data_IF_640498782492
#
_entry.id   IF_640498782492
#
_cell.length_a   1.000
_cell.length_b   1.000
_cell.length_c   1.000
_cell.angle_alpha   90.00
_cell.angle_beta   90.00
_cell.angle_gamma   90.00
#
_symmetry.space_group_name_H-M   'P 1'
#
loop_
_entity.id
_entity.type
_entity.pdbx_description
1 polymer ?
#
# COMPACT_ATOMS: atom_id res chain seq x y z
N UNK A 1 -10.20 -12.09 -38.35
CA UNK A 1 -9.53 -11.67 -37.80
C UNK A 1 -9.80 -10.69 -36.91
N UNK A 2 -10.99 -11.13 -35.77
CA UNK A 2 -11.45 -10.38 -34.89
C UNK A 2 -11.70 -10.98 -33.51
N UNK A 3 -10.67 -12.16 -33.35
CA UNK A 3 -10.68 -12.52 -31.44
C UNK A 3 -9.58 -11.76 -31.26
N UNK A 4 -8.81 -11.34 -31.41
CA UNK A 4 -7.33 -10.61 -30.96
C UNK A 4 -7.76 -9.24 -30.23
N UNK A 5 -8.54 -8.70 -30.91
CA UNK A 5 -8.66 -7.14 -30.49
C UNK A 5 -9.72 -7.77 -29.02
N UNK A 6 -10.47 -8.39 -29.09
CA UNK A 6 -11.71 -8.90 -27.93
C UNK A 6 -10.68 -8.98 -26.74
N UNK A 7 -9.84 -10.02 -26.46
CA UNK A 7 -9.13 -10.56 -25.84
C UNK A 7 -8.15 -9.34 -25.27
N UNK A 8 -7.45 -8.64 -25.90
CA UNK A 8 -6.34 -7.33 -25.56
C UNK A 8 -7.22 -6.01 -24.76
N UNK A 9 -8.72 -6.37 -25.23
CA UNK A 9 -9.54 -5.23 -24.62
C UNK A 9 -9.74 -5.80 -23.29
N UNK A 10 -10.30 -7.23 -23.17
CA UNK A 10 -10.53 -7.93 -21.73
C UNK A 10 -9.40 -7.80 -20.54
N UNK A 11 -8.20 -7.92 -21.39
CA UNK A 11 -7.12 -8.15 -20.31
C UNK A 11 -6.63 -6.44 -19.82
N UNK A 12 -6.91 -5.74 -20.82
CA UNK A 12 -6.58 -3.96 -19.92
C UNK A 12 -7.77 -3.68 -19.35
N UNK A 13 -9.09 -3.91 -18.98
CA UNK A 13 -9.97 -3.93 -18.71
C UNK A 13 -10.12 -4.59 -16.85
N UNK A 14 -9.69 -6.19 -17.52
CA UNK A 14 -9.11 -6.24 -15.82
C UNK A 14 -8.12 -6.32 -15.32
N UNK A 15 -6.96 -5.72 -16.06
CA UNK A 15 -6.00 -4.78 -14.85
C UNK A 15 -6.28 -3.65 -14.74
N UNK A 16 -7.32 -3.11 -15.09
CA UNK A 16 -7.96 -1.73 -14.60
C UNK A 16 -8.89 -2.09 -12.70
N UNK A 17 -9.38 -3.22 -13.39
CA UNK A 17 -10.29 -3.83 -11.69
C UNK A 17 -9.53 -3.90 -10.75
N UNK A 18 -8.16 -5.08 -11.45
CA UNK A 18 -7.30 -5.20 -10.13
C UNK A 18 -6.43 -4.11 -9.58
N UNK A 19 -6.03 -3.28 -10.60
CA UNK A 19 -5.42 -1.74 -10.24
C UNK A 19 -6.25 -0.97 -8.92
N UNK A 20 -7.65 -0.94 -9.37
CA UNK A 20 -8.48 -0.41 -8.33
C UNK A 20 -8.74 -0.84 -7.41
N UNK A 21 -8.88 -2.18 -6.87
CA UNK A 21 -8.94 -3.26 -5.89
C UNK A 21 -7.85 -2.79 -5.46
N UNK A 22 -6.64 -3.15 -5.59
CA UNK A 22 -5.01 -2.64 -5.04
C UNK A 22 -4.86 -1.03 -4.31
N UNK A 23 -5.54 0.15 -5.16
CA UNK A 23 -5.52 1.11 -4.96
C UNK A 23 -6.28 1.24 -3.73
N UNK A 24 -7.98 0.63 -3.21
CA UNK A 24 -8.54 0.56 -2.48
C UNK A 24 -7.89 -0.03 -1.00
N UNK A 25 -7.41 -1.31 -1.34
CA UNK A 25 -6.49 -2.13 -0.13
C UNK A 25 -5.71 -1.21 0.44
N UNK A 26 -5.03 -0.68 -0.22
CA UNK A 26 -3.58 0.00 -0.02
C UNK A 26 -4.33 1.11 0.88
N UNK A 27 -5.52 1.42 0.02
CA UNK A 27 -6.00 3.08 1.51
C UNK A 27 -6.71 2.39 2.64
N UNK A 28 -7.41 1.38 2.49
CA UNK A 28 -7.87 0.51 3.66
C UNK A 28 -7.18 0.03 4.73
N UNK A 29 -6.06 -0.47 4.19
CA UNK A 29 -4.65 -0.55 4.94
C UNK A 29 -3.81 0.31 5.89
N UNK A 30 -3.53 1.71 4.92
CA UNK A 30 -3.38 3.12 5.58
C UNK A 30 -4.05 3.21 6.55
N UNK A 31 -5.35 3.52 6.44
CA UNK A 31 -6.64 3.59 7.06
C UNK A 31 -5.86 2.87 8.37
N UNK A 32 -6.26 1.91 8.35
CA UNK A 32 -5.94 1.16 9.23
C UNK A 32 -4.75 1.02 10.29
N UNK A 33 -3.59 1.10 9.38
CA UNK A 33 -2.16 1.61 10.19
C UNK A 33 -2.18 2.81 10.94
N UNK A 34 -3.31 3.83 10.63
CA UNK A 34 -3.31 5.01 11.23
C UNK A 34 -3.74 4.70 12.55
N UNK A 35 -4.91 3.63 12.55
CA UNK A 35 -6.04 3.06 13.94
C UNK A 35 -4.84 2.88 14.99
N UNK A 36 -3.70 1.26 14.44
CA UNK A 36 -2.71 1.09 15.37
C UNK A 36 -2.13 2.09 15.49
N UNK A 37 -1.74 3.04 15.30
CA UNK A 37 -1.01 4.18 15.21
C UNK A 37 -1.38 4.74 16.89
N UNK A 38 -2.88 5.33 16.62
CA UNK A 38 -3.27 6.11 17.87
C UNK A 38 -3.53 4.76 18.98
N UNK A 39 -3.70 3.63 18.95
CA UNK A 39 -3.61 2.59 19.84
C UNK A 39 -2.16 2.81 20.20
N UNK A 40 -1.07 2.26 20.04
CA UNK A 40 -0.12 2.27 20.59
C UNK A 40 0.17 3.75 21.07
N UNK A 41 0.32 5.51 20.88
CA UNK A 41 -0.03 6.22 21.26
C UNK A 41 -0.30 6.56 22.50
N UNK A 42 -1.84 5.96 22.80
CA UNK A 42 -2.36 5.98 23.75
C UNK A 42 -2.16 5.00 24.56
N UNK A 43 -1.60 3.62 24.68
CA UNK A 43 -1.24 2.84 25.57
C UNK A 43 -0.32 3.41 26.01
N UNK A 44 0.50 4.20 25.14
CA UNK A 44 2.13 4.54 25.81
C UNK A 44 2.05 6.12 26.86
N UNK A 45 1.11 6.75 26.61
CA UNK A 45 0.24 7.79 27.30
C UNK A 45 -0.45 7.28 28.83
N UNK A 46 -1.01 6.06 28.48
CA UNK A 46 -1.64 5.81 29.73
C UNK A 46 -0.82 5.03 30.55
N UNK A 47 0.56 4.35 29.87
CA UNK A 47 1.27 3.69 31.22
C UNK A 47 2.41 4.52 31.39
N UNK A 48 2.79 5.66 30.85
CA UNK A 48 3.24 6.80 31.50
C UNK A 48 2.65 7.57 32.78
N UNK A 49 1.79 7.78 32.32
CA UNK A 49 -0.04 8.38 33.40
C UNK A 49 0.25 7.55 34.78
N UNK A 50 0.56 6.32 34.79
CA UNK A 50 0.52 4.90 35.75
C UNK A 50 1.37 5.17 36.32
N UNK A 51 2.47 4.85 35.64
CA UNK A 51 4.33 4.75 36.03
C UNK A 51 5.23 5.66 35.15
N UNK A 52 5.16 6.77 36.17
CA UNK A 52 6.01 8.20 34.91
C UNK A 52 7.67 8.06 34.88
N UNK A 53 7.98 6.44 35.04
CA UNK A 53 9.60 6.10 34.62
C UNK A 53 9.48 5.71 33.55
N UNK A 54 10.72 5.82 32.71
CA UNK A 54 10.53 5.45 31.20
C UNK A 54 11.03 4.13 30.91
N UNK A 55 10.06 3.08 31.36
CA UNK A 55 10.48 1.65 30.83
C UNK A 55 10.65 1.16 29.82
N UNK A 56 11.64 0.70 28.77
CA UNK A 56 11.98 0.28 28.13
C UNK A 56 10.49 -0.51 27.20
N UNK A 57 9.75 -0.61 27.70
CA UNK A 57 8.52 -1.09 27.06
C UNK A 57 7.66 0.21 26.62
N UNK A 58 7.33 1.32 27.02
CA UNK A 58 6.97 2.54 26.63
C UNK A 58 8.13 2.86 25.58
N UNK A 59 8.91 3.14 25.03
CA UNK A 59 9.62 2.98 23.98
C UNK A 59 9.66 2.11 22.99
N UNK A 60 9.28 1.06 23.15
CA UNK A 60 8.47 -0.16 21.67
C UNK A 60 7.43 0.38 21.52
N UNK A 61 6.22 0.77 22.28
CA UNK A 61 5.16 1.76 22.10
C UNK A 61 5.18 2.85 21.30
N UNK A 62 6.16 3.93 21.75
CA UNK A 62 6.28 5.16 21.03
C UNK A 62 6.38 4.78 19.75
N UNK A 63 7.82 3.69 19.47
CA UNK A 63 8.58 3.57 18.47
C UNK A 63 7.35 2.59 17.13
N UNK A 64 6.39 2.56 18.09
CA UNK A 64 5.37 1.57 17.32
C UNK A 64 4.33 2.33 16.53
N UNK A 65 4.35 3.16 17.62
CA UNK A 65 3.14 4.39 17.09
C UNK A 65 4.04 5.46 16.11
N UNK A 66 5.44 5.80 15.65
CA UNK A 66 6.14 6.05 14.82
C UNK A 66 5.92 5.89 13.71
N UNK A 67 6.02 4.48 13.85
CA UNK A 67 6.60 3.85 12.31
C UNK A 67 5.05 3.80 12.17
N UNK A 68 3.76 3.21 12.58
CA UNK A 68 2.00 3.46 12.31
C UNK A 68 2.19 4.65 11.50
N UNK A 69 2.21 6.01 12.24
CA UNK A 69 2.25 6.91 11.14
C UNK A 69 3.25 7.11 10.18
N UNK A 70 4.10 7.12 10.43
CA UNK A 70 5.47 7.84 9.38
C UNK A 70 4.73 6.63 7.88
N UNK A 71 4.50 5.12 8.48
CA UNK A 71 4.37 4.24 7.28
C UNK A 71 3.04 4.94 6.49
N UNK A 72 1.89 5.24 7.31
CA UNK A 72 0.67 5.39 6.87
C UNK A 72 1.01 6.72 6.23
N UNK A 73 1.62 7.84 6.79
CA UNK A 73 2.21 9.39 6.01
C UNK A 73 2.97 8.89 4.48
N UNK A 74 4.08 8.70 5.23
CA UNK A 74 4.45 7.86 3.55
C UNK A 74 3.53 7.18 2.55
N UNK A 75 2.82 6.13 2.68
CA UNK A 75 1.98 5.91 1.96
C UNK A 75 0.42 7.10 1.35
N UNK A 76 0.14 7.91 2.18
CA UNK A 76 -0.77 8.69 1.77
C UNK A 76 0.01 9.66 0.81
N UNK A 77 0.71 9.76 0.75
CA UNK A 77 1.53 11.26 0.12
C UNK A 77 2.05 10.56 -0.95
N UNK A 78 2.77 9.37 -0.96
CA UNK A 78 3.47 8.75 -2.39
C UNK A 78 2.25 7.96 -3.21
N UNK A 79 1.93 7.18 -2.51
CA UNK A 79 0.83 6.47 -3.25
C UNK A 79 -0.33 7.07 -4.07
N UNK A 80 -1.35 8.16 -3.30
CA UNK A 80 -2.02 8.91 -4.11
C UNK A 80 -1.23 9.71 -4.93
N UNK A 81 0.17 10.67 -5.10
CA UNK A 81 1.14 10.93 -5.94
C UNK A 81 1.15 9.97 -6.83
N UNK A 82 1.23 8.96 -7.14
CA UNK A 82 2.06 8.12 -8.37
C UNK A 82 0.89 7.64 -8.91
N UNK A 83 -0.40 7.29 -7.84
CA UNK A 83 -1.43 6.87 -8.73
C UNK A 83 -2.54 8.07 -9.60
N UNK A 84 -2.27 9.36 -9.00
CA UNK A 84 -2.57 9.97 -10.29
C UNK A 84 -1.81 10.41 -11.24
N UNK A 85 -0.21 10.65 -11.43
CA UNK A 85 0.59 10.00 -12.24
C UNK A 85 0.59 8.89 -13.17
N UNK A 86 -0.54 8.20 -12.74
CA UNK A 86 -0.78 6.27 -13.01
C UNK A 86 0.54 5.75 -13.47
N UNK A 87 1.47 6.20 -12.17
CA UNK A 87 2.81 5.22 -12.38
C UNK A 87 2.53 3.68 -11.27
N UNK A 88 1.31 3.37 -11.69
CA UNK A 88 0.90 2.09 -10.65
C UNK A 88 2.00 0.87 -10.03
N UNK A 89 3.31 0.79 -10.87
CA UNK A 89 4.47 0.08 -10.53
C UNK A 89 4.72 0.56 -9.34
N UNK A 90 5.04 1.84 -9.87
CA UNK A 90 5.99 2.71 -8.30
C UNK A 90 4.88 2.62 -7.35
N UNK A 91 4.09 3.22 -7.30
CA UNK A 91 3.15 2.95 -6.10
C UNK A 91 2.63 2.05 -5.78
N UNK A 92 2.90 0.73 -6.46
CA UNK A 92 2.79 -0.71 -5.63
C UNK A 92 4.20 -0.98 -4.93
N UNK A 93 5.30 -0.63 -5.62
CA UNK A 93 7.04 -1.12 -4.77
C UNK A 93 6.81 0.11 -3.35
N UNK A 94 6.23 1.24 -3.59
CA UNK A 94 6.28 1.71 -2.29
C UNK A 94 4.99 1.49 -0.73
N UNK A 95 3.86 0.63 -1.26
CA UNK A 95 3.15 0.25 -0.51
C UNK A 95 3.50 -0.98 -0.41
N UNK A 96 4.43 -2.04 -0.47
CA UNK A 96 5.24 -3.12 -0.44
C UNK A 96 6.10 -3.06 0.66
N UNK A 97 7.23 -1.99 -0.25
CA UNK A 97 7.69 -1.71 1.51
C UNK A 97 7.22 -1.13 2.44
N UNK A 98 6.58 -0.07 2.59
CA UNK A 98 5.84 0.46 3.37
C UNK A 98 5.42 -0.82 4.38
N UNK A 99 4.38 -1.74 3.50
CA UNK A 99 3.86 -2.68 4.42
C UNK A 99 4.58 -3.65 5.03
N UNK A 100 5.91 -3.67 4.21
CA UNK A 100 6.49 -4.69 4.69
C UNK A 100 7.37 -4.17 6.72
N UNK A 101 7.18 -2.85 7.00
CA UNK A 101 7.75 -2.28 7.91
C UNK A 101 6.43 -2.20 8.90
N UNK A 102 5.36 -2.09 8.30
CA UNK A 102 4.06 -2.28 9.12
C UNK A 102 3.96 -3.45 9.34
N UNK A 103 4.40 -4.61 8.90
CA UNK A 103 4.45 -5.98 9.32
C UNK A 103 4.26 -6.26 11.17
N UNK A 104 5.98 -5.40 11.58
CA UNK A 104 5.96 -5.31 12.63
C UNK A 104 5.04 -4.68 14.00
N UNK A 105 4.67 -3.38 13.40
CA UNK A 105 3.80 -2.72 14.67
C UNK A 105 2.10 -2.92 13.96
N UNK A 106 2.01 -3.17 13.38
CA UNK A 106 0.61 -3.23 12.59
C UNK A 106 0.26 -4.31 11.57
N UNK A 107 0.35 -5.28 12.44
CA UNK A 107 0.12 -7.02 11.48
C UNK A 107 -1.17 -6.83 10.09
N UNK A 108 -2.38 -6.27 10.84
CA UNK A 108 -3.29 -6.08 9.84
C UNK A 108 -3.16 -5.38 8.50
N UNK A 109 -2.77 -4.21 9.00
CA UNK A 109 -2.49 -3.01 7.79
C UNK A 109 -1.40 -3.49 7.34
N UNK A 110 -0.27 -3.74 7.76
CA UNK A 110 0.67 -4.02 6.71
C UNK A 110 0.20 -5.65 5.58
N UNK A 111 -0.41 -6.74 6.31
CA UNK A 111 -1.34 -7.72 5.25
C UNK A 111 -2.06 -6.69 4.33
N UNK A 112 -2.92 -5.99 4.79
CA UNK A 112 -3.73 -6.04 3.77
C UNK A 112 -2.79 -4.50 2.66
N UNK A 113 -1.87 -3.79 3.27
CA UNK A 113 -1.45 -2.80 2.16
C UNK A 113 -0.49 -4.32 1.45
N UNK A 114 0.00 -4.79 1.79
CA UNK A 114 1.06 -6.09 1.13
C UNK A 114 0.09 -6.36 -0.50
N UNK A 115 -1.14 -6.82 -0.32
CA UNK A 115 -1.54 -7.82 -1.18
C UNK A 115 -2.29 -6.06 -1.74
N UNK A 116 -2.77 -5.23 -1.73
CA UNK A 116 -2.93 -3.86 -2.07
C UNK A 116 -1.89 -3.37 -3.17
N UNK A 117 -0.87 -3.72 -2.31
CA UNK A 117 0.56 -3.36 -3.57
C UNK A 117 1.16 -4.33 -4.22
N UNK A 118 0.87 -5.55 -3.81
CA UNK A 118 1.20 -6.77 -5.39
C UNK A 118 0.06 -6.52 -6.57
N UNK A 119 -1.41 -6.35 -5.52
CA UNK A 119 -2.60 -6.13 -6.91
C UNK A 119 -1.75 -4.79 -7.64
N UNK A 120 -1.71 -4.08 -7.20
CA UNK A 120 -0.94 -2.41 -7.74
C UNK A 120 0.02 -2.78 -9.30
N UNK A 121 1.03 -3.55 -8.53
CA UNK A 121 2.33 -3.72 -9.23
C UNK A 121 1.95 -4.70 -10.18
N UNK A 122 1.05 -5.75 -9.92
CA UNK A 122 0.96 -7.06 -11.32
C UNK A 122 0.26 -6.39 -12.28
N UNK A 123 -1.02 -5.89 -11.63
CA UNK A 123 -1.70 -4.42 -12.75
C UNK A 123 -1.15 -3.72 -13.07
N UNK A 124 0.03 -3.49 -13.28
CA UNK A 124 0.67 -2.44 -13.91
C UNK A 124 1.33 -3.25 -14.63
N UNK A 125 2.18 -4.07 -14.85
CA UNK A 125 2.80 -4.89 -15.88
C UNK A 125 1.71 -5.83 -16.64
N UNK A 126 0.57 -6.06 -15.96
CA UNK A 126 -0.20 -6.64 -17.04
C UNK A 126 -0.68 -5.30 -17.87
N UNK A 127 -0.83 -4.16 -17.54
CA UNK A 127 -1.23 -3.13 -18.50
C UNK A 127 -0.65 -2.67 -19.17
N UNK A 128 0.48 -2.90 -18.93
CA UNK A 128 2.14 -2.96 -19.87
C UNK A 128 2.37 -3.76 -20.52
N UNK A 129 2.42 -4.86 -20.73
CA UNK A 129 2.50 -6.07 -21.59
C UNK A 129 0.91 -5.97 -22.48
N UNK A 130 0.17 -5.98 -22.19
CA UNK A 130 -1.25 -5.51 -23.08
C UNK A 130 -0.84 -4.04 -24.10
N UNK A 131 -0.27 -3.71 -23.56
CA UNK A 131 0.20 -1.67 -24.17
C UNK A 131 1.26 -2.23 -24.79
N UNK A 132 2.34 -2.80 -24.69
CA UNK A 132 3.07 -3.37 -25.85
C UNK A 132 2.22 -4.58 -27.10
N UNK A 133 1.88 -5.55 -26.67
CA UNK A 133 1.01 -6.08 -27.59
C UNK A 133 0.41 -5.51 -28.72
N UNK A 134 -0.75 -4.47 -27.89
CA UNK A 134 -1.04 -3.76 -29.23
C UNK A 134 0.00 -2.54 -30.59
N UNK A 135 0.28 -2.02 -29.74
CA UNK A 135 1.94 -1.31 -30.62
C UNK A 135 2.97 -1.96 -31.05
N UNK A 136 2.52 -2.97 -31.94
CA UNK A 136 3.68 -3.47 -32.65
C UNK A 136 4.70 -2.36 -33.50
N UNK A 137 5.98 -2.63 -32.75
CA UNK A 137 6.93 -1.60 -32.97
C UNK A 137 7.09 -1.33 -34.92
N UNK A 138 6.60 -0.17 -35.03
CA UNK A 138 6.67 -0.07 -36.28
C UNK A 138 8.29 0.67 -36.20
N UNK A 139 8.85 0.10 -37.09
CA UNK A 139 10.74 0.66 -36.32
C UNK A 139 11.55 -1.02 -36.76
#
# INVERSE_FOLDING_TARGET
MSSESAAGAGWSETARDIIRGGEVMVRVGTLTAVVYGIYWALRAAFEYLHTPILRPLNLEQVLFAVLSFAGATITILTHDHFCRLGKFRSAGLISLITAAILLIPAFIAGMIMLFGGLMLYVGAEIFHVAKMRIEPREG
#
